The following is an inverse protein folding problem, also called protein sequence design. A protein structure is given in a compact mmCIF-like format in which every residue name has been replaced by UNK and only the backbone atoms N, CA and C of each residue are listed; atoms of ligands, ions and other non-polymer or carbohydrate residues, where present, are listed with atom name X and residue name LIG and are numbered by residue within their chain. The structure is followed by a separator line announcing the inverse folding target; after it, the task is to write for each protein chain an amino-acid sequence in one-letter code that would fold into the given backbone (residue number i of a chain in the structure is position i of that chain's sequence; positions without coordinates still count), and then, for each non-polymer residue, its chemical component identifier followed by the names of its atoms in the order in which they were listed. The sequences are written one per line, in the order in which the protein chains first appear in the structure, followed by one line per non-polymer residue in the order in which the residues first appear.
data_IF_247411205409
#
_entry.id   IF_247411205409
#
_cell.length_a   1.000
_cell.length_b   1.000
_cell.length_c   1.000
_cell.angle_alpha   90.00
_cell.angle_beta   90.00
_cell.angle_gamma   90.00
#
_symmetry.space_group_name_H-M   'P 1'
#
loop_
_entity.id
_entity.type
_entity.pdbx_description
1 polymer ?
#
# COMPACT_ATOMS: atom_id res chain seq x y z
N UNK A 1 -12.17 -28.04 2.53
CA UNK A 1 -12.21 -26.82 2.38
C UNK A 1 -10.25 -27.01 2.09
N UNK A 2 -9.63 -26.44 0.97
CA UNK A 2 -7.99 -26.93 0.14
C UNK A 2 -7.53 -25.50 1.24
N UNK A 3 -6.43 -26.32 1.71
CA UNK A 3 -5.78 -24.81 2.72
C UNK A 3 -4.92 -24.13 1.64
N UNK A 4 -5.08 -24.10 -0.27
CA UNK A 4 -5.16 -23.68 -0.91
C UNK A 4 -5.98 -22.91 -2.02
N UNK A 5 -7.06 -22.89 -1.61
CA UNK A 5 -8.30 -22.60 -2.73
C UNK A 5 -9.55 -22.19 -1.84
N UNK A 6 -10.42 -21.40 -2.25
CA UNK A 6 -11.40 -20.38 -1.91
C UNK A 6 -12.68 -21.57 -2.49
N UNK A 7 -12.87 -22.28 -2.97
CA UNK A 7 -13.49 -22.91 -4.20
C UNK A 7 -15.21 -23.17 -2.86
N UNK A 8 -14.99 -23.24 -1.48
CA UNK A 8 -16.21 -23.72 -0.70
C UNK A 8 -16.92 -22.55 -0.36
N UNK A 9 -16.52 -21.43 -0.53
CA UNK A 9 -17.02 -20.46 0.66
C UNK A 9 -17.94 -19.44 -0.61
N UNK A 10 -19.32 -18.92 -0.46
CA UNK A 10 -20.39 -18.31 -1.11
C UNK A 10 -19.31 -16.98 -0.77
N UNK A 11 -19.87 -15.92 -2.20
CA UNK A 11 -18.77 -14.66 -2.86
C UNK A 11 -19.16 -13.84 -1.41
N UNK A 12 -20.73 -13.55 -0.67
CA UNK A 12 -20.81 -13.12 0.37
C UNK A 12 -19.74 -13.26 1.89
N UNK A 13 -19.96 -14.68 1.82
CA UNK A 13 -18.85 -15.35 3.29
C UNK A 13 -17.29 -14.75 2.55
N UNK A 14 -16.85 -14.71 1.67
CA UNK A 14 -15.51 -14.39 1.13
C UNK A 14 -14.78 -12.78 1.42
N UNK A 15 -15.80 -12.41 1.26
CA UNK A 15 -16.13 -10.74 1.07
C UNK A 15 -16.06 -10.17 2.61
N UNK A 16 -16.78 -11.15 3.81
CA UNK A 16 -17.03 -10.85 4.70
C UNK A 16 -16.22 -11.43 6.24
N UNK A 17 -15.25 -12.72 5.31
CA UNK A 17 -13.98 -13.10 6.31
C UNK A 17 -12.72 -12.56 6.36
N UNK A 18 -12.72 -11.55 5.29
CA UNK A 18 -11.66 -11.14 4.78
C UNK A 18 -10.04 -12.11 4.39
N UNK A 19 -10.68 -13.68 4.21
CA UNK A 19 -9.83 -14.41 3.72
C UNK A 19 -9.42 -14.49 2.89
N UNK A 20 -8.90 -13.83 2.25
CA UNK A 20 -7.97 -14.21 1.13
C UNK A 20 -6.85 -15.64 1.30
N UNK A 21 -7.51 -16.25 0.43
CA UNK A 21 -6.89 -17.82 0.48
C UNK A 21 -5.13 -17.61 0.00
N UNK A 22 -4.25 -17.98 0.96
CA UNK A 22 -2.77 -17.28 0.98
C UNK A 22 -1.98 -18.12 -0.48
N UNK A 23 -1.56 -17.28 -1.47
CA UNK A 23 -0.84 -18.50 -2.72
C UNK A 23 0.60 -19.40 -1.86
N UNK A 24 0.20 -20.53 -2.72
CA UNK A 24 1.29 -21.29 -2.06
C UNK A 24 2.75 -20.75 -2.53
N UNK A 25 2.98 -20.19 -3.36
CA UNK A 25 4.20 -19.72 -3.24
C UNK A 25 4.61 -18.67 -2.92
N UNK A 26 4.02 -17.65 -2.04
CA UNK A 26 3.94 -16.96 -1.31
C UNK A 26 4.34 -17.54 0.07
N UNK A 27 3.55 -18.19 0.19
CA UNK A 27 3.66 -19.37 1.62
C UNK A 27 5.23 -20.01 1.61
N UNK A 28 5.48 -20.79 0.50
CA UNK A 28 6.96 -20.78 0.19
C UNK A 28 8.24 -20.00 0.61
N UNK A 29 7.88 -18.64 -0.17
CA UNK A 29 8.58 -17.72 -0.04
C UNK A 29 8.84 -16.81 1.85
N UNK A 30 7.66 -17.24 2.11
CA UNK A 30 8.01 -16.95 3.77
C UNK A 30 8.91 -18.11 4.41
N UNK A 31 8.89 -19.13 4.01
CA UNK A 31 9.45 -20.10 4.43
C UNK A 31 11.24 -20.26 4.49
N UNK A 32 11.02 -20.15 2.66
CA UNK A 32 12.42 -19.84 2.10
C UNK A 32 13.25 -18.93 2.98
N UNK A 33 12.81 -17.54 3.76
CA UNK A 33 13.77 -16.34 4.20
C UNK A 33 13.87 -17.04 5.57
N UNK A 34 12.75 -17.90 6.42
CA UNK A 34 13.06 -18.03 7.79
C UNK A 34 13.67 -19.35 8.04
N UNK A 35 13.94 -20.32 7.02
CA UNK A 35 14.61 -21.34 6.91
C UNK A 35 16.08 -21.69 7.49
N UNK A 36 16.66 -20.36 7.24
CA UNK A 36 18.24 -20.80 7.62
C UNK A 36 17.80 -20.44 9.09
N UNK A 37 17.11 -19.42 9.98
CA UNK A 37 16.76 -19.48 11.49
C UNK A 37 16.09 -20.87 12.15
N UNK A 38 16.33 -22.20 11.29
CA UNK A 38 16.02 -23.55 12.35
C UNK A 38 17.24 -24.15 12.54
N UNK A 39 17.94 -24.21 12.23
CA UNK A 39 19.37 -25.14 12.30
C UNK A 39 20.47 -24.32 12.81
N UNK A 40 20.23 -23.31 14.06
CA UNK A 40 21.06 -22.92 15.33
C UNK A 40 21.15 -23.50 16.56
N UNK A 41 22.65 -23.77 16.47
CA UNK A 41 23.21 -24.45 17.96
C UNK A 41 22.43 -23.25 18.73
N UNK A 42 21.23 -24.17 19.34
CA UNK A 42 20.19 -23.17 20.59
C UNK A 42 18.85 -23.76 20.88
N UNK A 43 17.89 -23.27 21.43
CA UNK A 43 16.79 -23.60 21.56
C UNK A 43 15.60 -23.42 20.38
N UNK A 44 14.92 -24.48 19.45
CA UNK A 44 15.01 -24.23 18.47
C UNK A 44 14.09 -23.19 18.42
N UNK A 45 13.15 -22.43 17.67
CA UNK A 45 12.19 -21.38 17.48
C UNK A 45 10.60 -22.08 17.62
N UNK A 46 10.02 -21.18 18.12
CA UNK A 46 8.16 -21.25 17.99
C UNK A 46 7.93 -21.04 17.30
N UNK A 47 7.54 -21.01 15.73
CA UNK A 47 6.54 -20.75 14.82
C UNK A 47 5.52 -20.19 15.15
N UNK A 48 4.84 -18.48 14.91
CA UNK A 48 3.67 -18.69 15.18
C UNK A 48 2.65 -17.74 14.56
N UNK A 49 1.74 -18.25 13.33
CA UNK A 49 0.71 -17.13 13.37
C UNK A 49 -0.45 -16.68 13.88
N UNK A 50 -0.28 -15.78 14.01
CA UNK A 50 -1.48 -15.05 14.81
C UNK A 50 -3.13 -14.67 13.89
N UNK A 51 -2.82 -14.79 12.66
CA UNK A 51 -4.01 -14.81 11.83
C UNK A 51 -4.00 -16.05 11.25
N UNK A 52 -4.19 -17.00 11.36
CA UNK A 52 -3.97 -18.05 10.91
C UNK A 52 -4.54 -18.90 9.76
N UNK A 53 -6.05 -18.61 9.84
CA UNK A 53 -6.91 -18.98 8.69
C UNK A 53 -6.80 -20.30 8.46
N UNK A 54 -6.39 -20.60 7.46
CA UNK A 54 -6.24 -22.24 6.99
C UNK A 54 -5.11 -22.97 7.39
N UNK A 55 -4.30 -22.34 8.11
CA UNK A 55 -2.98 -22.68 8.33
C UNK A 55 -1.84 -22.82 7.67
N UNK A 56 -1.92 -22.08 6.63
CA UNK A 56 -0.96 -22.29 5.37
C UNK A 56 0.65 -22.08 5.61
N UNK A 57 0.35 -20.86 6.47
CA UNK A 57 2.22 -20.99 6.73
C UNK A 57 2.91 -22.09 8.07
N UNK A 58 1.92 -23.00 8.27
CA UNK A 58 2.07 -23.62 8.91
C UNK A 58 2.27 -25.13 8.57
N UNK A 59 2.10 -25.60 7.36
CA UNK A 59 1.97 -26.83 6.97
C UNK A 59 3.37 -27.36 6.88
N UNK A 60 3.86 -26.32 6.74
CA UNK A 60 5.49 -27.15 6.40
C UNK A 60 6.62 -27.18 6.93
N UNK A 61 6.40 -26.39 8.09
CA UNK A 61 7.46 -26.37 8.95
C UNK A 61 8.05 -27.92 9.69
N UNK A 62 8.09 -28.76 9.12
CA UNK A 62 8.74 -29.99 9.20
C UNK A 62 9.53 -29.99 10.75
N UNK A 63 9.15 -30.45 11.99
CA UNK A 63 9.79 -30.50 13.00
C UNK A 63 9.70 -29.67 13.73
N UNK A 64 9.06 -28.67 13.80
CA UNK A 64 9.70 -27.08 14.67
C UNK A 64 8.44 -27.01 15.29
N UNK A 65 8.42 -26.59 16.61
CA UNK A 65 7.07 -26.29 17.53
C UNK A 65 6.53 -24.97 17.13
N UNK A 66 5.23 -24.86 16.93
CA UNK A 66 4.69 -23.98 16.70
C UNK A 66 3.18 -23.52 17.63
N UNK A 67 2.56 -22.58 16.86
CA UNK A 67 1.19 -22.74 17.45
C UNK A 67 0.04 -21.77 16.29
N UNK A 68 -0.72 -21.40 16.68
CA UNK A 68 -2.16 -21.22 15.65
C UNK A 68 -3.21 -20.46 16.31
N UNK A 69 -3.21 -18.59 16.35
CA UNK A 69 -4.48 -18.64 16.40
C UNK A 69 -5.17 -17.67 15.69
N UNK A 70 -6.60 -18.14 15.62
CA UNK A 70 -7.76 -17.27 14.69
C UNK A 70 -9.07 -17.16 15.92
N UNK A 71 -9.53 -16.14 15.23
CA UNK A 71 -10.64 -15.60 15.65
C UNK A 71 -12.10 -16.10 15.07
N UNK A 72 -11.66 -16.46 13.79
CA UNK A 72 -12.74 -17.33 13.36
C UNK A 72 -13.26 -18.92 13.83
N UNK A 73 -14.60 -19.14 14.71
CA UNK A 73 -14.81 -20.68 15.20
C UNK A 73 -14.57 -21.52 13.89
N UNK A 74 -15.09 -21.51 12.30
CA UNK A 74 -14.72 -22.86 11.63
C UNK A 74 -14.10 -22.63 11.38
N UNK A 75 -13.18 -21.80 11.07
CA UNK A 75 -11.76 -22.06 10.90
C UNK A 75 -11.00 -22.62 11.62
N UNK A 76 -10.87 -22.46 13.12
CA UNK A 76 -10.39 -22.91 14.19
C UNK A 76 -10.47 -24.66 14.15
N UNK A 77 -12.19 -24.90 13.55
CA UNK A 77 -12.27 -26.41 13.93
C UNK A 77 -11.76 -26.85 12.73
N UNK A 78 -11.70 -26.62 11.55
CA UNK A 78 -10.73 -26.93 10.15
C UNK A 78 -9.51 -26.73 10.69
N UNK A 79 -8.55 -25.91 11.44
CA UNK A 79 -7.46 -26.08 12.03
C UNK A 79 -7.29 -27.37 12.69
N UNK A 80 -8.25 -27.82 13.93
CA UNK A 80 -8.27 -28.90 15.08
C UNK A 80 -8.44 -30.11 13.96
N UNK A 81 -8.61 -30.52 12.59
CA UNK A 81 -8.51 -31.85 12.30
C UNK A 81 -7.18 -31.84 11.59
N UNK A 82 -6.12 -30.51 11.20
CA UNK A 82 -4.99 -30.85 10.83
C UNK A 82 -3.39 -30.83 11.39
N UNK A 83 -4.03 -29.73 12.43
CA UNK A 83 -2.65 -29.67 13.38
C UNK A 83 -3.37 -30.05 14.95
N UNK A 84 -2.19 -30.29 15.55
CA UNK A 84 -2.95 -30.36 17.17
C UNK A 84 -3.20 -29.75 18.23
N UNK A 85 -4.47 -30.41 18.35
CA UNK A 85 -5.58 -28.82 18.88
C UNK A 85 -5.12 -28.49 20.49
N UNK A 86 -4.03 -28.85 21.10
CA UNK A 86 -3.24 -27.79 21.93
C UNK A 86 -2.88 -26.63 21.24
N UNK A 87 -2.08 -26.85 20.46
CA UNK A 87 -1.35 -25.63 19.69
C UNK A 87 -2.35 -24.13 19.27
N UNK A 88 -3.75 -24.62 18.84
CA UNK A 88 -4.88 -23.72 18.13
C UNK A 88 -5.55 -23.07 19.39
N UNK A 89 -5.89 -21.49 18.99
CA UNK A 89 -5.99 -20.74 20.12
C UNK A 89 -7.38 -20.09 19.50
N UNK A 90 -8.58 -19.84 20.27
CA UNK A 90 -9.78 -19.20 19.21
C UNK A 90 -9.78 -18.49 20.25
N UNK A 91 -9.21 -17.09 19.64
CA UNK A 91 -9.06 -15.75 20.36
C UNK A 91 -8.49 -14.50 19.36
N UNK A 92 -9.23 -13.54 20.06
CA UNK A 92 -8.40 -11.93 19.44
C UNK A 92 -7.08 -11.74 19.54
N UNK A 93 -6.31 -12.23 18.60
CA UNK A 93 -5.14 -11.99 18.67
C UNK A 93 -4.49 -10.97 19.30
N UNK A 94 -5.19 -9.77 18.95
CA UNK A 94 -4.52 -8.22 19.33
C UNK A 94 -5.21 -7.52 21.06
N UNK A 95 -5.54 -8.81 21.78
CA UNK A 95 -6.50 -8.52 22.72
C UNK A 95 -6.11 -9.50 23.93
N UNK A 96 -5.64 -8.99 24.99
CA UNK A 96 -4.35 -9.04 25.97
C UNK A 96 -3.23 -10.08 25.61
N UNK A 97 -3.10 -9.36 24.40
CA UNK A 97 -1.41 -9.96 23.45
C UNK A 97 -0.16 -10.33 24.36
N UNK A 98 0.02 -11.26 24.98
CA UNK A 98 0.95 -11.66 25.67
C UNK A 98 1.58 -13.38 25.39
N UNK A 99 2.68 -13.82 25.33
CA UNK A 99 3.32 -15.12 25.22
C UNK A 99 2.78 -16.02 25.89
N UNK A 100 2.26 -15.77 27.49
CA UNK A 100 1.26 -16.73 27.91
C UNK A 100 0.30 -17.12 27.81
N UNK A 101 -0.45 -15.96 26.93
CA UNK A 101 -1.96 -16.80 26.00
C UNK A 101 -1.63 -17.97 25.04
N UNK A 102 -0.55 -18.21 24.76
CA UNK A 102 0.00 -18.95 23.68
C UNK A 102 0.45 -19.79 23.95
N UNK A 103 0.56 -20.16 25.43
CA UNK A 103 1.79 -21.03 25.82
C UNK A 103 3.28 -20.85 25.16
N UNK A 104 3.75 -19.68 25.16
CA UNK A 104 4.94 -19.26 24.44
C UNK A 104 5.63 -19.14 25.72
N UNK A 105 6.98 -19.74 26.19
CA UNK A 105 7.67 -19.34 27.19
C UNK A 105 8.47 -18.06 26.62
N UNK A 106 9.02 -17.21 27.74
CA UNK A 106 9.65 -15.55 28.14
C UNK A 106 10.96 -16.42 27.16
N UNK A 107 11.75 -17.09 27.36
CA UNK A 107 13.32 -17.01 26.69
C UNK A 107 12.79 -18.10 25.19
N UNK A 108 12.03 -18.66 24.73
CA UNK A 108 12.24 -19.66 23.50
C UNK A 108 12.27 -18.32 22.54
N UNK A 109 12.69 -18.45 21.52
CA UNK A 109 13.30 -17.67 20.54
C UNK A 109 11.58 -17.50 19.56
N UNK A 110 10.98 -16.68 19.03
CA UNK A 110 9.99 -16.61 18.24
C UNK A 110 10.00 -15.83 16.92
N UNK A 111 9.48 -16.72 15.97
CA UNK A 111 9.38 -16.21 14.92
C UNK A 111 7.99 -15.97 14.16
N UNK A 112 7.33 -15.17 13.66
CA UNK A 112 6.16 -14.89 13.77
C UNK A 112 5.86 -14.93 11.94
N UNK A 113 4.91 -15.38 11.36
CA UNK A 113 4.94 -15.89 10.25
C UNK A 113 3.73 -15.67 10.12
N UNK A 114 2.67 -14.87 8.60
CA UNK A 114 1.47 -15.14 8.40
C UNK A 114 0.64 -14.16 7.20
N UNK A 115 0.13 -13.74 6.92
CA UNK A 115 -0.91 -12.65 6.17
C UNK A 115 -1.86 -12.14 7.06
N UNK A 116 -1.59 -11.39 7.96
CA UNK A 116 -2.43 -10.84 9.22
C UNK A 116 -3.81 -9.61 8.16
N UNK A 117 -4.59 -9.93 8.64
CA UNK A 117 -6.01 -8.71 7.91
C UNK A 117 -4.97 -7.57 8.00
N UNK A 118 -5.30 -7.19 6.92
CA UNK A 118 -5.33 -5.31 6.47
C UNK A 118 -6.53 -4.96 5.90
N UNK A 119 -7.19 -3.92 7.14
CA UNK A 119 -7.78 -3.17 6.31
C UNK A 119 -7.99 -1.81 7.09
N UNK A 120 -8.06 -0.56 6.41
CA UNK A 120 -8.50 0.61 7.11
C UNK A 120 -9.76 0.76 7.44
N UNK A 121 -9.91 0.94 9.06
CA UNK A 121 -11.17 1.09 9.28
C UNK A 121 -11.72 3.07 8.72
N UNK A 122 -10.90 3.32 8.22
CA UNK A 122 -11.44 4.85 7.19
C UNK A 122 -11.71 4.15 5.23
N UNK A 123 -11.31 3.14 5.12
CA UNK A 123 -11.74 2.25 3.85
C UNK A 123 -13.17 1.64 3.56
N UNK A 124 -14.10 2.78 3.52
CA UNK A 124 -15.37 1.66 2.58
C UNK A 124 -16.24 0.67 3.43
N UNK A 125 -15.72 0.44 4.81
CA UNK A 125 -16.10 -0.47 5.74
C UNK A 125 -18.13 -0.11 5.69
N UNK A 126 -18.82 -0.61 4.91
CA UNK A 126 -20.14 -0.54 5.34
C UNK A 126 -20.97 0.79 5.99
N UNK A 127 -21.66 1.40 4.92
CA UNK A 127 -23.03 2.00 5.53
C UNK A 127 -23.09 3.00 6.55
N UNK A 128 -22.25 3.26 7.19
CA UNK A 128 -21.94 4.35 8.53
C UNK A 128 -21.56 3.65 9.37
N UNK A 129 -21.20 2.02 9.66
CA UNK A 129 -20.81 1.08 10.76
C UNK A 129 -19.97 1.44 10.85
N UNK A 130 -19.13 2.56 11.38
CA UNK A 130 -17.90 1.93 11.62
C UNK A 130 -17.70 1.01 12.40
N UNK A 131 -16.64 -0.19 12.13
CA UNK A 131 -16.43 -1.03 13.01
C UNK A 131 -15.14 -1.13 13.61
N UNK A 132 -15.49 -0.96 15.33
CA UNK A 132 -14.12 -0.65 16.29
C UNK A 132 -12.97 -1.52 16.00
N UNK A 133 -12.15 -1.38 16.04
CA UNK A 133 -10.53 -2.45 16.17
C UNK A 133 -10.68 -2.48 17.54
N UNK A 134 -11.47 -3.61 18.05
CA UNK A 134 -11.21 -4.19 19.38
C UNK A 134 -9.79 -5.39 19.46
N UNK A 135 -8.91 -4.45 20.30
CA UNK A 135 -7.43 -4.72 20.37
C UNK A 135 -7.17 -4.05 22.07
N UNK A 136 -5.94 -4.49 22.30
CA UNK A 136 -5.08 -3.82 23.58
C UNK A 136 -4.83 -1.96 23.06
N UNK A 137 -5.10 -1.05 24.28
CA UNK A 137 -4.68 0.25 23.98
C UNK A 137 -3.78 0.49 22.96
N UNK A 138 -2.22 0.08 23.56
CA UNK A 138 -1.11 0.30 23.09
C UNK A 138 -1.04 -0.19 21.78
N UNK A 139 -1.86 -1.37 21.07
CA UNK A 139 -1.72 -1.60 19.71
C UNK A 139 -2.91 -0.85 18.88
N UNK A 140 -3.31 -0.14 19.66
CA UNK A 140 -4.62 0.83 18.50
C UNK A 140 -3.76 1.33 17.40
N UNK A 141 -4.49 0.97 16.13
CA UNK A 141 -4.43 1.74 14.89
C UNK A 141 -5.06 1.39 14.43
N UNK A 142 -5.94 2.81 13.04
CA UNK A 142 -6.89 2.85 12.54
C UNK A 142 -7.13 1.51 11.45
N UNK A 143 -5.70 0.98 10.91
CA UNK A 143 -5.39 0.01 10.33
C UNK A 143 -5.00 -1.03 11.07
N UNK A 144 -5.83 -2.50 10.63
CA UNK A 144 -5.39 -3.60 11.64
C UNK A 144 -4.36 -4.50 11.00
N UNK A 145 -3.63 -4.16 10.82
CA UNK A 145 -2.52 -4.55 9.85
C UNK A 145 -1.28 -3.85 10.52
N UNK A 146 -1.34 -2.85 10.92
CA UNK A 146 -0.39 -1.76 11.86
C UNK A 146 -0.52 -2.79 13.16
N UNK A 147 -1.67 -2.82 13.81
CA UNK A 147 -1.62 -3.37 14.44
C UNK A 147 -1.29 -4.48 15.38
N UNK A 148 -1.54 -5.09 14.17
CA UNK A 148 -0.68 -6.72 14.37
C UNK A 148 0.57 -6.74 14.24
N UNK A 149 1.28 -5.32 13.60
CA UNK A 149 2.89 -5.80 13.32
C UNK A 149 3.46 -4.85 14.58
N UNK A 150 2.62 -4.31 15.66
CA UNK A 150 2.88 -3.55 17.15
C UNK A 150 2.72 -4.71 18.22
N UNK A 151 2.04 -5.93 17.32
CA UNK A 151 1.51 -6.69 18.74
C UNK A 151 2.70 -7.69 18.69
N UNK A 152 3.17 -8.28 17.34
CA UNK A 152 4.81 -8.72 17.33
C UNK A 152 5.85 -8.36 18.00
N UNK A 153 5.94 -6.83 18.30
CA UNK A 153 7.01 -6.58 19.56
C UNK A 153 6.44 -6.37 21.03
N UNK A 154 5.01 -6.22 20.83
CA UNK A 154 4.64 -6.65 22.33
C UNK A 154 5.05 -8.19 22.49
N UNK A 155 4.69 -9.05 21.83
CA UNK A 155 4.97 -10.63 21.56
C UNK A 155 6.69 -10.67 21.88
N UNK A 156 7.78 -9.59 21.69
CA UNK A 156 9.14 -9.80 21.53
C UNK A 156 9.44 -10.51 20.45
N UNK A 157 9.25 -10.58 19.40
CA UNK A 157 9.63 -11.59 18.26
C UNK A 157 10.99 -11.73 18.11
N UNK A 158 11.54 -12.55 17.80
CA UNK A 158 13.32 -12.50 17.26
C UNK A 158 12.75 -12.07 15.64
N UNK A 159 12.20 -12.95 15.30
CA UNK A 159 12.15 -12.40 13.34
C UNK A 159 10.39 -12.28 13.23
N UNK A 160 10.15 -11.51 12.18
CA UNK A 160 8.84 -11.25 11.57
C UNK A 160 8.51 -11.38 10.09
N UNK A 161 8.36 -12.77 9.70
CA UNK A 161 8.29 -12.53 8.24
C UNK A 161 6.89 -12.95 7.56
N UNK A 162 6.54 -12.17 7.51
CA UNK A 162 4.70 -11.58 6.89
C UNK A 162 4.39 -10.94 5.38
N UNK A 163 3.37 -10.65 5.24
CA UNK A 163 3.19 -10.48 4.37
C UNK A 163 1.79 -8.65 4.87
N UNK A 164 2.79 -7.97 4.01
CA UNK A 164 1.36 -6.47 4.22
C UNK A 164 1.90 -5.99 2.80
N UNK A 165 0.71 -4.67 3.13
CA UNK A 165 0.99 -3.77 2.06
C UNK A 165 2.45 -2.69 1.85
N UNK A 166 3.53 -2.59 0.79
CA UNK A 166 4.23 -2.10 0.71
C UNK A 166 4.31 -0.52 1.05
N UNK A 167 2.68 0.14 1.21
CA UNK A 167 2.54 1.52 1.95
C UNK A 167 2.79 1.65 3.04
N UNK A 168 3.18 0.71 3.89
CA UNK A 168 3.48 0.72 5.33
C UNK A 168 4.85 1.35 5.07
N UNK A 169 5.47 0.88 4.84
CA UNK A 169 6.66 1.59 4.83
C UNK A 169 7.25 1.89 3.93
N UNK A 170 6.46 2.90 2.90
CA UNK A 170 6.93 3.52 1.53
C UNK A 170 6.53 5.44 2.16
N UNK A 171 5.24 5.42 2.61
CA UNK A 171 4.64 6.51 2.96
C UNK A 171 5.12 7.03 4.24
N UNK A 172 5.58 7.77 4.39
CA UNK A 172 6.43 8.58 5.62
C UNK A 172 5.40 8.26 6.79
N UNK A 173 4.11 8.66 6.56
CA UNK A 173 2.84 9.17 7.23
C UNK A 173 2.36 7.85 8.12
N UNK A 174 2.44 6.77 7.11
CA UNK A 174 2.15 5.03 7.50
C UNK A 174 3.54 4.41 8.30
N UNK A 175 4.73 4.75 7.87
CA UNK A 175 5.95 4.23 8.62
C UNK A 175 5.73 4.91 10.26
N UNK A 176 5.49 5.80 10.44
CA UNK A 176 5.35 6.45 11.83
C UNK A 176 4.72 6.13 12.60
N UNK A 177 3.55 5.07 12.28
CA UNK A 177 2.17 4.48 12.73
C UNK A 177 2.67 3.30 13.21
N UNK A 178 4.28 2.61 12.38
CA UNK A 178 4.71 1.61 13.35
C UNK A 178 5.03 1.50 14.38
N UNK A 179 5.50 2.73 14.96
CA UNK A 179 6.03 2.88 16.40
C UNK A 179 6.88 2.30 16.70
N UNK A 180 6.49 1.25 17.94
CA UNK A 180 7.72 0.67 18.47
C UNK A 180 8.37 -0.80 17.62
N UNK A 181 7.76 -0.96 16.69
CA UNK A 181 7.55 -1.85 15.99
C UNK A 181 9.09 -1.86 15.12
N UNK A 182 8.85 -0.45 14.29
CA UNK A 182 9.92 0.24 13.36
C UNK A 182 11.13 0.99 14.57
N UNK A 183 10.92 1.38 15.89
CA UNK A 183 12.01 1.25 16.36
C UNK A 183 13.04 0.05 17.13
N UNK A 184 12.17 -0.95 17.05
CA UNK A 184 12.86 -2.52 17.41
C UNK A 184 13.27 -3.51 16.46
N UNK A 185 12.69 -3.40 15.13
CA UNK A 185 13.48 -4.19 14.35
C UNK A 185 13.86 -3.33 12.67
N UNK A 186 14.47 -4.18 12.18
CA UNK A 186 15.32 -4.28 11.02
C UNK A 186 14.65 -4.93 10.14
N UNK A 187 14.30 -4.03 8.61
CA UNK A 187 13.93 -5.09 7.66
C UNK A 187 15.13 -5.37 7.11
N UNK A 188 15.18 -7.02 6.93
CA UNK A 188 16.45 -7.47 6.44
C UNK A 188 16.34 -8.02 5.15
N UNK A 189 14.90 -8.82 4.80
CA UNK A 189 15.06 -8.74 2.87
C UNK A 189 13.47 -8.34 2.63
N UNK A 190 12.79 -8.39 1.76
CA UNK A 190 11.96 -7.80 0.88
C UNK A 190 11.49 -7.99 -0.38
N UNK A 191 10.10 -8.52 -0.81
CA UNK A 191 10.08 -9.18 -2.39
C UNK A 191 8.53 -9.06 -2.21
N UNK A 192 8.60 -7.49 -3.58
CA UNK A 192 7.32 -7.25 -3.99
C UNK A 192 7.08 -7.58 -4.80
N UNK A 193 5.21 -8.10 -4.73
CA UNK A 193 4.37 -8.67 -5.49
C UNK A 193 2.85 -8.22 -5.71
N UNK A 194 2.22 -8.39 -6.86
CA UNK A 194 1.09 -7.67 -7.26
C UNK A 194 0.05 -8.32 -6.48
N UNK A 195 -0.50 -7.42 -5.75
CA UNK A 195 -1.79 -7.61 -4.82
C UNK A 195 -2.85 -8.84 -5.85
N UNK A 196 -2.83 -8.89 -7.41
CA UNK A 196 -3.25 -9.55 -8.17
C UNK A 196 -3.43 -10.89 -8.23
N UNK A 197 -1.88 -11.50 -7.28
CA UNK A 197 -1.91 -13.11 -6.90
C UNK A 197 -2.73 -13.21 -5.84
N UNK A 198 -3.52 -12.62 -5.47
CA UNK A 198 -4.50 -12.91 -4.71
C UNK A 198 -6.32 -13.16 -5.11
N UNK A 199 -7.23 -14.22 -4.92
CA UNK A 199 -8.00 -14.15 -5.60
C UNK A 199 -9.16 -13.06 -5.24
N UNK A 200 -9.65 -12.24 -5.98
CA UNK A 200 -10.76 -11.51 -6.02
C UNK A 200 -10.45 -10.59 -5.38
N UNK A 201 -9.12 -9.83 -6.05
CA UNK A 201 -8.63 -8.25 -5.98
C UNK A 201 -9.42 -7.74 -6.80
N UNK A 202 -10.08 -6.69 -6.64
CA UNK A 202 -10.97 -5.95 -7.87
C UNK A 202 -9.54 -5.24 -8.96
N UNK A 203 -10.43 -4.53 -9.54
CA UNK A 203 -9.47 -3.94 -11.06
C UNK A 203 -8.09 -3.11 -10.43
N UNK A 204 -8.07 -2.30 -9.18
CA UNK A 204 -6.98 -1.68 -8.64
C UNK A 204 -6.13 -2.63 -7.85
N UNK A 205 -5.36 -2.53 -8.85
CA UNK A 205 -3.86 -3.73 -8.41
C UNK A 205 -2.53 -2.33 -7.53
N UNK A 206 -2.31 -3.32 -6.33
CA UNK A 206 -1.19 -2.69 -5.71
C UNK A 206 -0.28 -3.56 -5.05
N UNK A 207 0.71 -2.92 -4.74
CA UNK A 207 2.17 -3.53 -3.81
C UNK A 207 1.92 -3.73 -2.67
N UNK A 208 2.06 -5.55 -2.37
CA UNK A 208 2.25 -6.10 -1.45
C UNK A 208 3.97 -6.49 -1.10
N UNK A 209 4.27 -6.70 -0.16
CA UNK A 209 5.90 -7.42 -0.01
C UNK A 209 5.43 -8.62 0.91
N UNK A 210 6.16 -9.80 0.63
CA UNK A 210 7.14 -10.51 1.24
C UNK A 210 7.93 -9.90 2.33
N UNK A 211 8.37 -9.60 3.40
CA UNK A 211 9.09 -8.88 4.24
C UNK A 211 9.24 -10.03 5.62
N UNK A 212 10.69 -10.00 5.77
CA UNK A 212 11.12 -10.45 7.06
C UNK A 212 12.57 -9.20 7.42
N UNK A 213 11.78 -9.03 8.73
CA UNK A 213 12.33 -8.26 9.86
C UNK A 213 13.21 -9.29 11.72
N UNK A 214 13.90 -8.11 11.24
CA UNK A 214 14.70 -8.91 12.83
C UNK A 214 14.77 -7.81 13.95
N UNK A 215 14.31 -8.53 15.20
CA UNK A 215 14.59 -7.74 16.21
C UNK A 215 16.19 -7.21 15.86
N UNK A 216 15.84 -5.46 16.32
CA UNK A 216 17.18 -4.86 16.44
C UNK A 216 17.04 -3.17 16.95
N UNK A 217 17.73 -3.23 18.12
CA UNK A 217 17.34 -2.27 19.29
C UNK A 217 18.16 -0.70 18.33
N UNK A 218 18.23 -0.68 17.24
CA UNK A 218 18.61 0.38 16.28
C UNK A 218 16.90 0.99 15.09
N UNK A 219 16.54 -0.34 15.12
CA UNK A 219 14.99 0.09 14.31
C UNK A 219 15.32 0.41 12.90
N UNK A 220 14.49 0.79 12.14
CA UNK A 220 14.59 1.43 11.01
C UNK A 220 14.05 2.85 11.25
N UNK A 221 14.47 3.94 10.36
CA UNK A 221 14.26 5.19 10.23
C UNK A 221 13.63 5.33 8.95
N UNK A 222 13.34 6.68 8.25
CA UNK A 222 12.49 6.61 6.94
C UNK A 222 13.38 6.74 5.88
N UNK A 223 14.75 7.26 6.54
CA UNK A 223 15.96 7.44 4.95
C UNK A 223 16.03 5.60 4.78
N UNK A 224 16.37 5.31 5.95
CA UNK A 224 16.69 3.37 5.96
C UNK A 224 15.86 3.11 4.58
N UNK A 225 14.53 3.18 4.96
CA UNK A 225 13.49 2.42 4.11
C UNK A 225 14.18 3.11 2.51
N UNK A 226 13.69 4.30 2.47
CA UNK A 226 14.31 5.15 1.48
C UNK A 226 15.54 4.33 0.42
N UNK A 227 16.35 3.70 0.84
CA UNK A 227 17.09 3.60 0.09
C UNK A 227 17.22 1.80 0.02
N UNK A 228 16.58 1.32 0.81
CA UNK A 228 15.90 0.38 1.32
C UNK A 228 16.00 -0.65 -0.72
N UNK A 229 16.91 -1.80 -0.58
CA UNK A 229 16.15 -2.19 -2.18
C UNK A 229 15.40 -3.33 -2.13
N UNK A 230 14.16 -3.38 -2.71
CA UNK A 230 13.44 -4.25 -2.33
C UNK A 230 13.16 -5.13 -3.84
N UNK A 231 13.56 -6.54 -3.90
CA UNK A 231 13.06 -7.66 -4.93
C UNK A 231 12.29 -7.28 -5.20
N UNK A 232 11.41 -7.70 -6.60
CA UNK A 232 10.25 -7.50 -7.00
C UNK A 232 10.09 -9.36 -7.81
N UNK A 233 9.08 -10.00 -7.25
CA UNK A 233 8.78 -11.42 -7.47
C UNK A 233 9.09 -11.55 -8.42
N UNK A 234 9.24 -12.79 -9.38
CA UNK A 234 9.52 -12.64 -10.51
C UNK A 234 10.36 -12.26 -11.29
N UNK A 235 11.34 -11.03 -10.75
CA UNK A 235 12.11 -10.26 -11.87
C UNK A 235 13.72 -10.50 -11.39
N UNK A 236 14.26 -9.71 -11.89
CA UNK A 236 15.51 -9.50 -11.61
C UNK A 236 15.98 -8.03 -11.20
N UNK A 237 14.56 -7.39 -11.50
CA UNK A 237 14.41 -5.86 -11.25
C UNK A 237 14.42 -5.21 -9.18
N UNK A 238 14.65 -4.31 -8.94
CA UNK A 238 14.82 -4.14 -7.82
C UNK A 238 13.87 -2.71 -7.44
N UNK A 239 13.13 -1.95 -6.79
CA UNK A 239 12.92 -1.10 -6.41
C UNK A 239 13.06 -0.58 -5.00
N UNK A 240 13.51 0.83 -5.42
CA UNK A 240 14.06 1.49 -4.54
C UNK A 240 13.40 2.82 -4.41
N UNK A 241 13.38 3.30 -2.89
CA UNK A 241 12.19 4.87 -3.32
C UNK A 241 12.82 5.66 -3.51
N UNK A 242 14.12 6.02 -2.80
CA UNK A 242 15.21 7.29 -3.04
C UNK A 242 15.35 7.78 -4.74
N UNK A 243 14.90 6.05 -5.28
CA UNK A 243 15.46 6.76 -6.78
C UNK A 243 13.82 7.22 -7.37
N UNK A 244 12.72 7.69 -6.66
CA UNK A 244 11.82 8.13 -7.30
C UNK A 244 11.45 9.39 -7.04
N UNK A 245 11.16 10.61 -7.84
CA UNK A 245 10.79 12.15 -7.58
C UNK A 245 9.31 12.41 -7.21
N UNK A 246 8.58 12.56 -6.50
CA UNK A 246 7.21 12.49 -6.86
C UNK A 246 6.60 14.27 -6.44
N UNK A 247 5.43 14.62 -6.86
CA UNK A 247 5.03 15.31 -6.66
C UNK A 247 4.76 16.05 -5.05
N UNK A 248 4.92 15.16 -4.34
CA UNK A 248 5.54 15.91 -2.92
C UNK A 248 6.05 17.43 -2.75
N UNK A 249 5.34 18.04 -1.82
CA UNK A 249 5.85 19.58 -1.74
C UNK A 249 5.91 20.27 -2.80
N UNK A 250 5.51 19.91 -3.95
CA UNK A 250 5.29 20.50 -5.34
C UNK A 250 4.00 21.11 -5.87
N UNK A 251 3.14 19.64 -6.05
CA UNK A 251 1.98 20.39 -6.25
C UNK A 251 0.88 19.77 -5.14
N UNK A 252 -0.03 20.63 -4.92
CA UNK A 252 -1.23 20.63 -3.68
C UNK A 252 -1.83 19.37 -4.29
N UNK A 253 -2.09 18.68 -3.36
CA UNK A 253 -3.05 17.52 -3.32
C UNK A 253 -4.49 17.35 -2.61
N UNK A 254 -4.40 18.38 -1.83
CA UNK A 254 -5.56 18.37 -0.71
C UNK A 254 -6.35 19.73 -1.12
N UNK A 255 -7.50 20.11 -0.59
CA UNK A 255 -8.51 20.85 -0.60
C UNK A 255 -7.60 21.91 -0.08
N UNK A 256 -8.28 23.51 -0.14
CA UNK A 256 -7.49 24.94 0.98
C UNK A 256 -7.85 24.09 1.86
N UNK A 257 -6.94 24.88 3.24
CA UNK A 257 -7.30 24.99 4.28
C UNK A 257 -8.22 26.03 4.72
N UNK A 258 -8.49 26.19 6.36
CA UNK A 258 -9.52 26.87 6.65
C UNK A 258 -9.30 28.71 6.52
N UNK A 259 -7.85 28.64 5.75
CA UNK A 259 -7.18 30.67 5.91
C UNK A 259 -7.07 30.46 4.37
N UNK A 260 -7.23 29.21 3.45
CA UNK A 260 -6.33 29.45 2.04
C UNK A 260 -8.08 29.37 1.44
N UNK A 261 -7.24 30.56 0.33
CA UNK A 261 -8.34 30.96 -0.84
C UNK A 261 -8.98 29.88 -1.64
N UNK A 262 -10.44 29.71 -1.40
CA UNK A 262 -11.39 28.67 -1.44
C UNK A 262 -11.85 29.13 -2.70
N UNK A 263 -11.89 30.21 -3.48
CA UNK A 263 -12.56 30.19 -5.08
C UNK A 263 -10.92 30.72 -5.84
N UNK A 264 -11.26 29.79 -7.13
CA UNK A 264 -10.18 29.94 -8.36
C UNK A 264 -11.00 30.72 -8.83
N UNK A 265 -9.44 31.86 -9.29
CA UNK A 265 -9.66 33.32 -9.84
C UNK A 265 -9.78 32.87 -11.41
N UNK A 266 -10.29 31.60 -11.86
CA UNK A 266 -10.02 31.28 -13.37
C UNK A 266 -11.43 30.44 -13.67
N UNK A 267 -12.42 30.02 -12.28
CA UNK A 267 -13.32 29.16 -12.02
C UNK A 267 -12.89 27.65 -12.59
N UNK A 268 -11.82 26.99 -12.12
CA UNK A 268 -11.39 26.05 -12.28
C UNK A 268 -10.75 25.66 -11.15
N UNK A 269 -11.48 24.01 -10.94
CA UNK A 269 -10.81 23.30 -9.52
C UNK A 269 -10.12 22.33 -10.15
N UNK A 270 -8.92 21.89 -9.60
CA UNK A 270 -8.92 19.82 -10.05
C UNK A 270 -9.21 19.01 -8.43
N UNK A 271 -9.82 17.83 -8.73
CA UNK A 271 -9.96 16.91 -8.08
C UNK A 271 -8.90 16.71 -7.29
N UNK A 272 -8.93 16.22 -5.80
CA UNK A 272 -8.10 15.70 -4.60
C UNK A 272 -7.16 14.82 -5.21
N UNK A 273 -6.19 14.32 -4.92
CA UNK A 273 -5.88 12.77 -4.99
C UNK A 273 -4.38 12.34 -3.97
N UNK A 274 -4.45 11.88 -3.19
CA UNK A 274 -3.84 10.77 -2.57
C UNK A 274 -2.38 10.38 -2.94
N UNK A 275 -2.91 9.49 -4.28
CA UNK A 275 -1.17 8.46 -5.03
C UNK A 275 -2.02 8.60 -6.17
N UNK A 276 -1.06 7.98 -6.93
CA UNK A 276 -1.27 7.45 -8.14
C UNK A 276 -2.43 6.95 -8.50
N UNK A 277 -2.54 5.77 -7.85
CA UNK A 277 -4.37 5.14 -7.92
C UNK A 277 -5.24 5.69 -7.81
N UNK A 278 -5.44 7.03 -6.76
CA UNK A 278 -6.49 7.51 -6.87
C UNK A 278 -6.60 9.36 -7.91
N UNK A 279 -5.62 9.18 -8.44
CA UNK A 279 -5.29 10.41 -9.51
C UNK A 279 -5.78 9.54 -10.84
N UNK A 280 -5.70 8.38 -10.80
CA UNK A 280 -5.87 7.34 -12.09
C UNK A 280 -7.90 7.14 -11.75
N UNK A 281 -7.88 7.37 -10.85
CA UNK A 281 -9.27 6.79 -10.72
C UNK A 281 -10.53 8.03 -10.54
N UNK A 282 -9.91 9.50 -9.97
CA UNK A 282 -10.61 10.59 -9.82
C UNK A 282 -10.94 11.20 -11.00
N UNK A 283 -11.76 12.53 -10.79
CA UNK A 283 -12.13 13.34 -11.84
C UNK A 283 -10.88 13.94 -11.93
N UNK A 284 -10.47 14.98 -13.38
CA UNK A 284 -9.09 16.16 -13.72
C UNK A 284 -9.90 17.20 -13.53
N UNK A 285 -10.47 18.36 -14.60
CA UNK A 285 -10.80 19.22 -13.94
C UNK A 285 -12.20 19.53 -13.81
N UNK A 286 -12.42 20.60 -13.17
CA UNK A 286 -13.88 20.78 -12.37
C UNK A 286 -14.28 22.36 -12.82
N UNK A 287 -15.25 22.73 -13.17
CA UNK A 287 -15.75 23.72 -13.82
C UNK A 287 -16.64 24.77 -11.88
N UNK A 288 -17.03 24.06 -11.38
CA UNK A 288 -17.70 24.01 -10.35
C UNK A 288 -17.34 24.11 -9.16
N UNK A 289 -16.71 24.85 -7.81
CA UNK A 289 -16.52 24.49 -6.75
C UNK A 289 -17.01 23.24 -6.12
N UNK A 290 -15.99 22.41 -5.69
CA UNK A 290 -16.29 21.27 -4.77
C UNK A 290 -15.51 21.27 -4.33
N UNK A 291 -16.45 20.25 -2.84
CA UNK A 291 -15.65 20.36 -1.22
C UNK A 291 -14.00 19.30 -1.72
N UNK A 292 -13.91 18.61 -2.65
CA UNK A 292 -12.80 17.40 -2.99
C UNK A 292 -12.00 18.45 -3.97
N UNK A 293 -12.35 19.47 -4.15
CA UNK A 293 -11.67 20.62 -5.35
C UNK A 293 -10.46 21.21 -4.92
N UNK A 294 -9.28 21.42 -5.23
CA UNK A 294 -7.83 22.15 -5.02
C UNK A 294 -8.31 23.53 -5.97
N UNK A 295 -8.03 24.52 -5.42
CA UNK A 295 -7.98 25.64 -6.22
C UNK A 295 -6.41 25.75 -7.63
N UNK A 296 -7.20 25.84 -8.53
CA UNK A 296 -6.13 26.41 -9.78
C UNK A 296 -6.09 27.74 -10.23
N UNK A 297 -5.13 28.16 -10.42
CA UNK A 297 -4.71 29.59 -10.88
C UNK A 297 -4.36 29.61 -12.51
N UNK A 298 -4.20 30.94 -12.73
CA UNK A 298 -3.37 30.75 -14.12
C UNK A 298 -1.62 30.50 -13.94
N UNK A 299 -1.17 30.92 -12.64
CA UNK A 299 0.47 30.43 -12.72
C UNK A 299 0.59 29.13 -12.23
N UNK A 300 -0.59 28.43 -11.65
CA UNK A 300 -0.27 26.61 -11.18
C UNK A 300 -0.84 25.91 -12.39
N UNK A 301 -1.97 26.28 -12.97
CA UNK A 301 -2.30 25.91 -13.83
C UNK A 301 -1.43 24.04 -14.73
N UNK A 302 -0.04 24.79 -15.32
CA UNK A 302 0.61 23.48 -15.67
C UNK A 302 1.05 22.81 -14.77
N UNK A 303 0.97 23.01 -13.31
CA UNK A 303 0.80 21.71 -12.62
C UNK A 303 -0.31 20.61 -12.71
N UNK A 304 -1.63 21.22 -12.71
CA UNK A 304 -2.22 20.16 -12.85
C UNK A 304 -2.94 19.77 -14.36
N UNK A 305 -2.21 20.16 -15.22
CA UNK A 305 -2.32 19.94 -16.84
C UNK A 305 -0.73 18.44 -16.99
N UNK A 306 0.11 18.85 -16.26
CA UNK A 306 1.25 17.75 -15.90
C UNK A 306 0.35 16.67 -15.50
N UNK A 307 -0.25 16.66 -14.35
CA UNK A 307 -1.08 15.49 -13.63
C UNK A 307 -1.81 15.16 -14.22
N UNK A 308 -3.21 15.87 -15.29
CA UNK A 308 -3.53 15.35 -16.34
C UNK A 308 -2.91 14.46 -17.61
N UNK A 309 -2.45 14.79 -17.93
CA UNK A 309 -1.23 14.12 -18.70
C UNK A 309 -0.86 12.57 -18.41
N UNK A 310 0.10 12.82 -16.99
CA UNK A 310 0.09 11.78 -16.19
C UNK A 310 -0.77 10.18 -15.62
N UNK A 311 -2.02 10.98 -15.57
CA UNK A 311 -2.98 10.33 -15.52
C UNK A 311 -3.23 9.60 -16.97
N UNK A 312 -3.66 10.22 -18.05
CA UNK A 312 -3.89 9.82 -18.92
C UNK A 312 -2.91 8.99 -20.05
N UNK A 313 -2.02 8.88 -19.16
CA UNK A 313 -0.66 8.35 -20.68
C UNK A 313 0.41 7.34 -19.75
N UNK A 314 0.91 7.70 -18.94
CA UNK A 314 1.61 6.85 -17.95
C UNK A 314 0.67 5.53 -17.93
N UNK A 315 1.82 4.76 -18.47
CA UNK A 315 1.04 2.76 -18.50
C UNK A 315 2.02 2.21 -18.77
N UNK A 316 3.19 1.69 -17.75
CA UNK A 316 4.55 1.08 -17.57
C UNK A 316 4.30 -0.17 -17.32
N UNK A 317 4.35 -1.28 -17.83
CA UNK A 317 4.34 -2.49 -17.77
C UNK A 317 3.66 -3.17 -16.37
N UNK A 318 4.55 -2.31 -15.39
CA UNK A 318 4.48 -2.54 -14.19
C UNK A 318 3.82 -1.43 -13.52
N UNK A 319 2.70 -0.69 -13.36
CA UNK A 319 2.12 0.50 -13.20
C UNK A 319 1.38 0.07 -11.77
N UNK A 320 1.04 -0.99 -11.41
CA UNK A 320 0.65 -1.63 -10.17
C UNK A 320 1.77 -1.24 -9.10
N UNK A 321 2.84 -1.49 -9.67
CA UNK A 321 4.33 -0.71 -8.39
C UNK A 321 4.15 0.62 -7.90
N UNK A 322 3.95 1.52 -8.79
CA UNK A 322 3.90 2.65 -7.92
C UNK A 322 2.66 3.15 -7.50
N UNK A 323 1.19 2.47 -7.88
CA UNK A 323 -0.29 2.90 -7.75
C UNK A 323 -0.11 3.50 -6.15
N UNK A 324 0.71 3.01 -5.07
CA UNK A 324 0.51 3.90 -3.97
C UNK A 324 1.70 4.78 -3.70
N UNK A 325 2.40 5.30 -4.68
CA UNK A 325 3.33 6.28 -4.78
C UNK A 325 2.37 7.91 -5.02
N UNK A 326 2.95 8.96 -4.38
CA UNK A 326 2.46 10.25 -4.79
C UNK A 326 2.77 10.03 -6.24
N UNK A 327 2.26 10.94 -7.03
CA UNK A 327 2.77 11.14 -8.34
C UNK A 327 3.86 11.51 -9.27
N UNK A 328 4.28 10.80 -10.05
CA UNK A 328 6.00 10.71 -10.20
C UNK A 328 5.75 11.77 -10.93
N UNK A 329 7.01 12.57 -11.02
CA UNK A 329 7.53 13.77 -11.39
C UNK A 329 9.21 13.95 -11.61
N UNK A 330 9.88 14.30 -12.91
CA UNK A 330 10.54 15.33 -12.77
C UNK A 330 10.38 17.00 -12.84
N UNK A 331 10.93 17.34 -11.98
CA UNK A 331 10.35 18.73 -11.61
C UNK A 331 10.87 19.54 -12.44
N UNK A 332 12.11 19.47 -12.91
CA UNK A 332 13.17 20.24 -14.44
C UNK A 332 12.68 20.60 -15.60
N UNK A 333 12.28 19.01 -15.67
CA UNK A 333 11.54 18.96 -17.26
C UNK A 333 10.02 19.24 -17.12
N UNK A 334 9.14 19.32 -15.83
CA UNK A 334 7.68 19.66 -15.99
C UNK A 334 8.02 21.09 -16.41
N UNK A 335 9.08 21.99 -15.39
CA UNK A 335 9.09 23.40 -15.46
C UNK A 335 9.63 23.92 -16.50
N UNK A 336 10.56 23.23 -17.55
CA UNK A 336 10.35 23.57 -18.75
C UNK A 336 9.83 23.57 -19.73
N UNK A 337 8.87 22.54 -19.51
CA UNK A 337 8.11 21.64 -20.41
C UNK A 337 6.40 22.10 -19.95
N UNK A 338 6.08 23.03 -19.37
CA UNK A 338 5.32 23.80 -19.02
C UNK A 338 4.05 24.13 -20.39
N UNK A 339 4.64 24.31 -21.38
CA UNK A 339 3.65 24.76 -22.47
C UNK A 339 2.73 23.14 -23.21
N UNK A 340 3.72 22.58 -23.23
CA UNK A 340 3.59 20.94 -24.13
C UNK A 340 2.39 20.34 -23.00
N UNK A 341 2.61 20.17 -21.41
CA UNK A 341 1.27 19.68 -20.74
C UNK A 341 -0.03 20.74 -20.67
N UNK A 342 0.04 22.12 -20.82
CA UNK A 342 -0.82 23.07 -20.91
C UNK A 342 -1.98 22.79 -22.38
N UNK A 343 -0.68 22.55 -23.25
CA UNK A 343 -1.14 22.83 -24.80
C UNK A 343 -2.03 20.88 -24.84
N UNK A 344 -1.46 20.07 -24.15
CA UNK A 344 -2.05 18.65 -24.50
C UNK A 344 -3.29 19.14 -23.55
N UNK A 345 -3.34 19.20 -22.45
CA UNK A 345 -5.08 19.50 -21.67
C UNK A 345 -5.60 20.12 -22.12
N UNK A 346 -5.71 21.41 -22.43
CA UNK A 346 -6.53 22.06 -23.63
C UNK A 346 -7.14 21.41 -24.63
N UNK A 347 -6.57 20.66 -25.51
CA UNK A 347 -6.83 19.98 -26.36
C UNK A 347 -7.20 18.75 -26.61
N UNK A 348 -6.91 18.09 -24.82
CA UNK A 348 -7.73 16.73 -24.93
C UNK A 348 -8.62 16.83 -23.95
N UNK A 349 -8.72 17.60 -22.43
CA UNK A 349 -9.75 17.56 -21.92
C UNK A 349 -11.18 17.82 -21.99
N UNK A 350 -11.82 17.18 -21.62
CA UNK A 350 -13.47 17.28 -22.64
C UNK A 350 -13.78 19.04 -21.52
N UNK A 351 -13.07 18.84 -20.42
CA UNK A 351 -13.77 19.86 -19.63
C UNK A 351 -13.20 21.36 -19.80
N UNK A 352 -12.32 21.24 -20.46
CA UNK A 352 -11.55 22.41 -20.38
C UNK A 352 -12.01 22.97 -22.47
N UNK A 353 -12.14 21.75 -22.96
CA UNK A 353 -13.10 21.96 -24.22
C UNK A 353 -14.51 22.71 -24.24
N UNK A 354 -15.08 22.20 -23.29
CA UNK A 354 -16.33 22.36 -22.45
C UNK A 354 -16.43 24.41 -21.98
N UNK A 355 -15.30 24.57 -21.82
CA UNK A 355 -14.86 25.36 -20.59
C UNK A 355 -15.19 26.54 -21.73
N UNK A 356 -15.88 27.96 -21.45
CA UNK A 356 -15.83 29.32 -21.59
C UNK A 356 -14.79 29.72 -22.19
N UNK A 357 -15.19 29.71 -23.48
CA UNK A 357 -14.43 30.78 -24.83
C UNK A 357 -12.89 31.28 -24.27
N UNK A 358 -13.70 32.20 -23.31
CA UNK A 358 -12.78 33.12 -22.63
C UNK A 358 -11.95 32.46 -21.26
N UNK A 359 -11.93 31.61 -20.86
CA UNK A 359 -11.04 30.73 -19.92
C UNK A 359 -9.77 30.27 -20.73
N UNK A 360 -10.20 29.39 -21.76
CA UNK A 360 -9.14 29.08 -22.55
C UNK A 360 -8.69 30.22 -23.25
N UNK A 361 -9.01 31.32 -23.77
CA UNK A 361 -8.19 31.99 -24.33
C UNK A 361 -7.49 32.95 -22.85
N UNK A 362 -7.63 33.11 -21.82
CA UNK A 362 -6.46 33.36 -21.10
C UNK A 362 -5.70 32.59 -20.47
N UNK A 363 -5.70 31.12 -20.90
CA UNK A 363 -4.74 30.39 -20.37
C UNK A 363 -3.36 30.14 -21.67
N UNK A 364 -4.42 30.43 -22.85
CA UNK A 364 -3.73 30.36 -23.81
C UNK A 364 -2.85 31.78 -24.38
N UNK A 365 -3.35 32.93 -23.59
CA UNK A 365 -2.70 33.81 -23.33
C UNK A 365 -1.43 33.70 -22.49
N UNK A 366 -2.17 33.55 -21.69
CA UNK A 366 -0.93 33.34 -20.50
C UNK A 366 0.96 32.38 -20.75
N UNK A 367 0.05 30.85 -21.21
CA UNK A 367 1.45 30.11 -21.46
C UNK A 367 1.97 30.33 -23.26
N UNK A 368 1.06 31.32 -23.70
CA UNK A 368 1.68 31.65 -24.96
C UNK A 368 1.40 30.61 -26.04
N UNK A 369 0.53 29.69 -26.38
CA UNK A 369 0.29 28.66 -26.71
C UNK A 369 0.45 28.22 -28.06
N UNK A 370 0.97 27.91 -28.93
CA UNK A 370 0.62 27.68 -30.26
C UNK A 370 -0.15 26.57 -30.83
N UNK A 371 -0.96 26.97 -31.65
CA UNK A 371 -2.38 25.79 -32.10
C UNK A 371 -1.30 25.09 -33.51
N UNK A 372 -0.67 25.09 -33.34
CA UNK A 372 0.08 24.04 -34.74
C UNK A 372 0.70 22.60 -34.70
N UNK A 373 0.78 22.54 -33.33
CA UNK A 373 1.17 21.35 -32.90
C UNK A 373 0.22 20.19 -32.85
N UNK A 374 0.79 19.27 -33.61
CA UNK A 374 -0.16 17.89 -33.54
C UNK A 374 -0.26 17.46 -32.35
N UNK A 375 -2.15 17.14 -32.15
CA UNK A 375 -1.76 15.93 -30.65
C UNK A 375 -0.97 14.75 -30.48
N UNK A 376 -0.75 13.81 -31.63
CA UNK A 376 -0.09 12.71 -31.86
C UNK A 376 1.49 12.88 -31.13
N UNK A 377 1.65 13.92 -31.92
CA UNK A 377 3.33 14.25 -31.47
C UNK A 377 3.30 14.66 -29.87
N UNK A 378 2.36 15.43 -29.13
CA UNK A 378 2.50 15.98 -27.81
C UNK A 378 2.14 14.47 -27.34
N UNK A 379 1.76 13.45 -27.94
CA UNK A 379 1.47 12.57 -26.86
C UNK A 379 2.34 11.67 -26.84
N UNK A 380 3.13 11.51 -28.03
CA UNK A 380 4.24 10.68 -28.04
C UNK A 380 5.37 11.18 -26.92
N UNK A 381 5.75 12.88 -27.76
CA UNK A 381 6.85 13.43 -26.63
C UNK A 381 6.72 13.25 -25.34
N UNK A 382 4.99 13.52 -24.58
CA UNK A 382 4.89 13.04 -22.98
C UNK A 382 5.50 11.66 -22.80
N UNK A 383 4.67 11.01 -23.65
CA UNK A 383 4.73 9.49 -23.16
C UNK A 383 6.42 9.15 -22.85
N UNK A 384 7.18 9.21 -23.97
CA UNK A 384 8.69 9.49 -23.73
C UNK A 384 9.37 9.92 -22.50
N UNK A 385 8.94 11.20 -21.95
CA UNK A 385 9.17 11.72 -20.82
C UNK A 385 8.86 11.30 -19.39
N UNK A 386 7.18 10.45 -19.68
CA UNK A 386 6.71 9.90 -18.47
C UNK A 386 7.50 8.47 -18.08
N UNK A 387 7.54 7.62 -19.50
CA UNK A 387 8.35 6.64 -19.34
C UNK A 387 10.22 6.59 -18.84
N UNK A 388 10.34 7.99 -18.67
CA UNK A 388 12.11 7.81 -18.23
C UNK A 388 11.78 8.61 -16.39
N UNK A 389 10.58 8.46 -15.58
CA UNK A 389 10.32 8.42 -14.36
C UNK A 389 10.61 6.97 -14.00
N UNK A 390 10.62 5.75 -14.68
CA UNK A 390 10.58 4.49 -13.97
C UNK A 390 11.52 3.68 -14.48
#
# INVERSE_FOLDING_TARGET
MQAHKAEHLAKKRKILMGGYYTPEKLVSKVYEYIKPYFSGEGKKPIIFDSAGGCGAFLSNINGNDYRIAEFDCEACDFLKLRFDAIKIFHTNSLLNANRSKYSIPPETPLIMVGNPPYNDTTSEFRNGEKGENVCDEDLRDRDLGVSFLRSYNKLKADLVCILHPLSYLIKEANFRRLREFRENYKLIKAEIFSSALFDGTGFGKFPIIVALYERNMSGMDFEFIRNFRFNILDSNDTFILSKFQTTDGYINKYPPRKNDAKKSPIGLYYYTFRDLNSLKKNASFLTKEHPNGIVVTLENFYKYSYLYSLKSLFNPANSWLYGNLSPLADMDDLERNKNLYVSYAVRTNRVLEQSKRLLSEKIINHYKINFEDNVDRMEEAIKNRLNSLV
#
